data_IF_854521664916
#
_entry.id   IF_854521664916
#
_cell.length_a   1.000
_cell.length_b   1.000
_cell.length_c   1.000
_cell.angle_alpha   90.00
_cell.angle_beta   90.00
_cell.angle_gamma   90.00
#
_symmetry.space_group_name_H-M   'P 1'
#
loop_
_entity.id
_entity.type
_entity.pdbx_description
1 polymer ?
#
# COMPACT_ATOMS: atom_id res chain seq x y z
N UNK A 1 -4.71 -17.90 9.21
CA UNK A 1 -5.55 -17.69 9.91
C UNK A 1 -6.06 -17.57 9.71
N UNK A 2 -5.29 -17.05 10.28
CA UNK A 2 -6.08 -16.67 10.32
C UNK A 2 -6.80 -16.70 10.56
N UNK A 3 -6.65 -17.30 10.53
CA UNK A 3 -7.41 -17.01 10.74
C UNK A 3 -8.17 -17.15 11.14
N UNK A 4 -7.97 -17.86 10.77
CA UNK A 4 -8.90 -17.76 11.41
C UNK A 4 -9.34 -17.67 11.53
N UNK A 5 -9.34 -18.39 11.83
CA UNK A 5 -9.72 -18.68 12.27
C UNK A 5 -9.69 -18.64 12.84
N UNK A 6 -9.52 -19.03 12.87
CA UNK A 6 -11.16 -18.77 13.79
C UNK A 6 -10.30 -18.79 14.16
N UNK A 7 -10.27 -19.40 14.08
CA UNK A 7 -11.35 -19.64 14.84
C UNK A 7 -11.81 -19.79 15.31
N UNK A 8 -11.08 -20.35 15.49
CA UNK A 8 -11.53 -20.50 16.25
C UNK A 8 -12.24 -20.73 17.12
N UNK A 9 -11.80 -20.86 17.35
CA UNK A 9 -12.73 -20.69 17.87
C UNK A 9 -13.26 -20.55 19.22
N UNK A 10 -12.11 -21.27 18.71
CA UNK A 10 -12.67 -21.18 19.86
C UNK A 10 -13.22 -20.09 20.76
N UNK A 11 -13.77 -20.30 20.90
CA UNK A 11 -14.17 -18.58 21.57
C UNK A 11 -13.70 -18.13 21.52
N UNK A 12 -12.33 -18.17 21.64
CA UNK A 12 -11.49 -17.47 21.86
C UNK A 12 -11.15 -16.57 21.47
N UNK A 13 -11.03 -15.65 21.96
CA UNK A 13 -10.97 -14.17 21.68
C UNK A 13 -9.89 -13.35 20.63
N UNK A 14 -9.37 -15.04 20.23
CA UNK A 14 -8.53 -14.96 18.49
C UNK A 14 -9.15 -13.79 18.00
N UNK A 15 -10.36 -13.65 17.73
CA UNK A 15 -10.56 -12.73 16.84
C UNK A 15 -9.80 -11.25 16.74
N UNK A 16 -9.89 -10.64 18.06
CA UNK A 16 -9.59 -9.43 17.72
C UNK A 16 -7.74 -8.94 17.56
N UNK A 17 -7.24 -10.17 18.21
CA UNK A 17 -5.93 -10.05 17.58
C UNK A 17 -5.62 -10.32 16.04
N UNK A 18 -6.26 -11.13 15.47
CA UNK A 18 -6.39 -11.23 13.97
C UNK A 18 -6.48 -9.98 13.50
N UNK A 19 -7.49 -9.09 13.90
CA UNK A 19 -7.91 -8.19 13.64
C UNK A 19 -6.74 -7.04 13.63
N UNK A 20 -5.91 -7.36 14.58
CA UNK A 20 -4.84 -5.92 14.60
C UNK A 20 -3.99 -6.03 13.57
N UNK A 21 -4.03 -7.31 13.07
CA UNK A 21 -2.72 -8.62 12.38
C UNK A 21 -3.41 -7.81 10.97
N UNK A 22 -4.80 -8.03 10.55
CA UNK A 22 -5.03 -8.03 9.62
C UNK A 22 -5.04 -6.66 8.72
N UNK A 23 -5.73 -5.74 10.00
CA UNK A 23 -5.02 -4.20 9.48
C UNK A 23 -3.77 -4.37 8.78
N UNK A 24 -2.64 -4.10 9.58
CA UNK A 24 -1.08 -4.10 9.62
C UNK A 24 -0.68 -5.08 7.70
N UNK A 25 -1.56 -6.18 7.92
CA UNK A 25 -1.08 -6.73 6.50
C UNK A 25 -1.57 -6.06 5.42
N UNK A 26 -2.97 -5.45 5.05
CA UNK A 26 -3.41 -5.05 4.46
C UNK A 26 -2.57 -3.28 3.73
N UNK A 27 -2.64 -2.68 4.78
CA UNK A 27 -1.51 -1.62 4.31
C UNK A 27 -0.43 -1.27 5.30
N UNK A 28 1.23 -1.99 5.24
CA UNK A 28 2.11 -1.99 6.20
C UNK A 28 3.10 -0.73 5.73
N UNK A 29 3.23 -0.40 7.03
CA UNK A 29 4.54 0.49 6.24
C UNK A 29 5.68 0.08 6.77
N UNK A 30 6.40 -0.04 5.63
CA UNK A 30 7.60 -1.15 5.37
C UNK A 30 9.17 -0.24 5.32
N UNK A 31 10.05 -0.42 5.38
CA UNK A 31 11.96 0.23 5.57
C UNK A 31 12.21 -0.06 4.09
N UNK A 32 13.18 0.85 3.87
CA UNK A 32 14.16 0.92 2.55
C UNK A 32 14.66 -0.93 2.59
N UNK A 33 14.92 -1.40 3.54
CA UNK A 33 15.51 -2.52 3.24
C UNK A 33 14.53 -3.69 3.00
N UNK A 34 13.22 -3.52 3.46
CA UNK A 34 12.52 -4.25 3.19
C UNK A 34 11.68 -4.18 1.74
N UNK A 35 11.95 -3.31 0.96
CA UNK A 35 11.76 -2.43 -0.39
C UNK A 35 11.70 -4.00 -1.56
N UNK A 36 12.47 -4.04 -1.35
CA UNK A 36 13.30 -5.05 -2.51
C UNK A 36 12.22 -6.31 -2.42
N UNK A 37 11.66 -7.00 -1.00
CA UNK A 37 11.08 -8.29 -0.89
C UNK A 37 9.61 -7.94 -1.03
N UNK A 38 9.50 -7.11 -0.69
CA UNK A 38 7.54 -6.77 -0.72
C UNK A 38 7.31 -6.13 -2.05
N UNK A 39 8.45 -5.15 -2.40
CA UNK A 39 7.43 -4.38 -3.31
C UNK A 39 8.10 -5.05 -4.94
N UNK A 40 9.65 -4.79 -4.91
CA UNK A 40 10.20 -4.96 -6.25
C UNK A 40 10.49 -6.60 -6.75
N UNK A 41 10.12 -7.45 -5.88
CA UNK A 41 9.98 -8.81 -5.38
C UNK A 41 8.72 -9.15 -5.95
N UNK A 42 7.95 -8.36 -5.93
CA UNK A 42 6.45 -8.67 -5.65
C UNK A 42 5.94 -8.66 -7.59
N UNK A 43 5.41 -10.05 -7.51
CA UNK A 43 4.88 -10.19 -8.80
C UNK A 43 3.39 -9.48 -9.59
N UNK A 44 2.78 -9.26 -8.01
CA UNK A 44 1.02 -8.85 -8.10
C UNK A 44 1.40 -7.11 -7.98
N UNK A 45 0.09 -6.64 -9.09
CA UNK A 45 -0.31 -5.21 -8.38
C UNK A 45 0.29 -4.53 -6.98
N UNK A 46 1.21 -3.90 -6.90
CA UNK A 46 1.86 -3.09 -5.86
C UNK A 46 1.41 -1.56 -5.34
N UNK A 47 0.65 -0.99 -4.57
CA UNK A 47 1.09 0.62 -4.51
C UNK A 47 1.78 0.74 -3.33
N UNK A 48 2.63 1.91 -3.67
CA UNK A 48 3.90 2.02 -2.55
C UNK A 48 3.41 3.72 -2.28
N UNK A 49 2.97 4.03 -1.35
CA UNK A 49 2.42 5.52 -0.74
C UNK A 49 4.01 6.11 -0.27
N UNK A 50 4.82 6.90 -0.45
CA UNK A 50 5.77 7.90 -0.50
C UNK A 50 5.39 9.13 0.66
N UNK A 51 5.42 9.98 1.99
CA UNK A 51 4.86 10.11 2.96
C UNK A 51 5.77 10.54 3.58
N UNK A 52 5.51 11.49 4.72
CA UNK A 52 5.41 12.16 5.90
C UNK A 52 4.81 12.51 6.53
N UNK A 53 4.82 12.02 8.04
CA UNK A 53 3.22 12.74 8.72
C UNK A 53 3.11 14.03 9.13
N UNK A 54 4.01 15.01 8.79
CA UNK A 54 4.25 16.27 9.05
C UNK A 54 2.98 16.92 8.01
N UNK A 55 3.09 16.52 6.84
CA UNK A 55 2.29 16.65 6.10
C UNK A 55 0.76 16.74 5.68
N UNK A 56 0.08 17.72 5.71
CA UNK A 56 -0.99 18.43 5.25
C UNK A 56 -1.76 17.20 4.45
N UNK A 57 -1.53 16.92 2.95
CA UNK A 57 -1.65 16.72 1.87
C UNK A 57 -1.88 14.80 2.67
N UNK A 58 -0.42 14.47 2.86
CA UNK A 58 0.02 13.38 3.06
C UNK A 58 -1.29 12.75 4.22
N UNK A 59 -1.80 13.60 5.31
CA UNK A 59 -2.53 13.14 6.18
C UNK A 59 -3.80 13.05 5.57
N UNK A 60 -4.00 13.47 4.49
CA UNK A 60 -5.33 13.75 4.00
C UNK A 60 -6.11 12.42 2.77
N UNK A 61 -4.49 12.16 2.30
CA UNK A 61 -4.61 10.68 1.64
C UNK A 61 -4.71 9.43 2.30
N UNK A 62 -3.96 9.66 3.59
CA UNK A 62 -3.76 8.29 4.15
C UNK A 62 -4.80 7.41 4.46
N UNK A 63 -5.80 7.80 5.51
CA UNK A 63 -7.55 6.87 5.00
C UNK A 63 -7.78 6.79 3.86
N UNK A 64 -8.05 7.49 2.85
CA UNK A 64 -8.28 7.08 1.46
C UNK A 64 -7.30 5.78 1.11
N UNK A 65 -6.55 5.95 1.11
CA UNK A 65 -5.14 4.78 0.93
C UNK A 65 -5.44 3.58 1.95
N UNK A 66 -5.75 3.61 3.11
CA UNK A 66 -5.93 2.63 3.86
C UNK A 66 -7.25 2.45 3.54
N UNK A 67 -8.51 3.18 3.32
CA UNK A 67 -9.99 2.40 2.90
C UNK A 67 -9.72 1.39 1.24
N UNK A 68 -8.80 1.94 0.67
CA UNK A 68 -8.46 1.52 -0.66
C UNK A 68 -7.80 -0.06 -0.68
N UNK A 69 -7.02 -0.05 0.45
CA UNK A 69 -6.36 -0.88 1.14
C UNK A 69 -7.41 -2.60 1.33
N UNK A 70 -8.07 -1.88 1.98
CA UNK A 70 -9.48 -2.83 2.10
C UNK A 70 -9.96 -3.57 0.91
N UNK A 71 -10.42 -2.14 0.52
CA UNK A 71 -11.03 -2.42 -0.88
C UNK A 71 -10.48 -3.91 -1.73
N UNK A 72 -9.31 -3.52 -2.27
CA UNK A 72 -9.01 -4.29 -2.94
C UNK A 72 -7.67 -5.74 -2.26
N UNK A 73 -8.51 -6.00 -1.23
CA UNK A 73 -7.70 -7.23 -0.36
C UNK A 73 -7.67 -8.31 -1.23
N UNK A 74 -6.46 -9.12 -1.46
CA UNK A 74 -6.27 -10.17 -2.49
C UNK A 74 -6.13 -9.94 -3.71
N UNK A 75 -6.34 -8.81 -4.04
CA UNK A 75 -6.25 -8.27 -5.63
C UNK A 75 -4.85 -7.21 -5.70
N UNK A 76 -4.10 -6.67 -4.88
CA UNK A 76 -2.89 -6.13 -4.97
C UNK A 76 -2.71 -5.63 -3.25
N UNK A 77 -1.58 -5.80 -3.24
CA UNK A 77 -0.52 -4.91 -2.02
C UNK A 77 -0.58 -3.58 -1.68
N UNK A 78 -0.68 -3.12 -0.54
CA UNK A 78 -0.53 -1.67 -0.02
C UNK A 78 1.13 -1.50 0.58
N UNK A 79 1.30 -0.55 0.22
CA UNK A 79 2.43 -0.12 1.42
C UNK A 79 2.81 1.17 1.50
N UNK A 80 3.31 1.69 2.91
CA UNK A 80 3.66 3.18 3.37
C UNK A 80 5.06 2.99 3.33
N UNK A 81 5.81 4.20 2.92
CA UNK A 81 7.50 4.00 3.02
C UNK A 81 7.14 6.16 3.70
N UNK A 82 8.05 6.01 4.75
CA UNK A 82 7.90 7.47 5.09
C UNK A 82 9.21 7.74 4.52
N UNK A 83 9.53 8.61 3.92
CA UNK A 83 10.65 9.48 3.45
C UNK A 83 11.63 10.25 4.22
N UNK A 84 10.79 10.40 5.44
CA UNK A 84 12.43 10.90 6.61
C UNK A 84 12.81 10.02 7.45
N UNK A 85 12.32 8.68 7.43
CA UNK A 85 12.30 7.30 8.41
C UNK A 85 13.61 6.95 7.15
N UNK A 86 13.35 6.64 5.94
CA UNK A 86 14.13 6.05 5.00
C UNK A 86 14.47 6.48 4.02
N UNK A 87 15.95 7.32 4.11
CA UNK A 87 16.36 8.47 3.05
C UNK A 87 17.51 7.99 2.07
N UNK A 88 16.72 8.83 1.39
CA UNK A 88 17.57 7.88 -0.16
C UNK A 88 16.52 7.44 -1.06
N UNK A 89 15.34 7.07 -0.81
CA UNK A 89 14.29 6.05 -1.61
C UNK A 89 13.80 7.47 -2.27
N UNK A 90 13.44 8.46 -1.95
CA UNK A 90 13.06 9.40 -2.76
C UNK A 90 13.71 9.64 -3.69
N UNK A 91 14.67 9.56 -3.69
CA UNK A 91 15.75 9.82 -4.49
C UNK A 91 15.69 8.82 -6.16
N UNK A 92 15.74 7.31 -5.09
CA UNK A 92 16.12 6.03 -6.17
C UNK A 92 14.62 6.33 -7.23
N UNK A 93 13.70 6.58 -6.90
CA UNK A 93 12.54 6.68 -7.60
C UNK A 93 12.14 7.84 -8.11
N UNK A 94 12.80 9.08 -7.77
CA UNK A 94 12.40 10.16 -8.30
C UNK A 94 11.16 11.17 -7.99
N UNK A 95 11.17 11.03 -6.51
CA UNK A 95 9.91 11.48 -5.88
C UNK A 95 10.34 12.86 -5.45
N UNK A 96 9.21 14.05 -6.24
CA UNK A 96 9.74 15.09 -6.23
C UNK A 96 8.61 15.92 -5.03
N UNK A 97 7.51 15.37 -4.88
CA UNK A 97 6.20 15.59 -4.69
C UNK A 97 6.01 14.74 -3.53
N UNK A 98 5.26 15.63 -2.36
CA UNK A 98 4.06 14.79 -1.30
C UNK A 98 2.69 14.75 -1.15
N UNK A 99 2.11 13.62 -1.48
CA UNK A 99 2.29 12.26 -1.50
C UNK A 99 2.34 12.19 -3.31
N UNK A 100 3.43 10.89 -2.87
CA UNK A 100 2.81 10.38 -4.34
C UNK A 100 2.93 9.00 -3.96
N UNK A 101 1.76 8.26 -5.00
CA UNK A 101 1.65 6.70 -5.04
C UNK A 101 2.25 6.17 -6.16
N UNK A 102 2.87 5.36 -6.41
CA UNK A 102 3.67 4.68 -7.11
C UNK A 102 3.52 3.11 -7.29
N UNK A 103 2.80 2.81 -8.28
CA UNK A 103 2.06 1.33 -8.85
C UNK A 103 3.08 0.59 -9.75
N UNK A 104 3.38 -0.45 -8.66
CA UNK A 104 4.54 -1.60 -9.42
C UNK A 104 4.18 -2.69 -9.67
N UNK A 105 4.32 -3.11 -10.73
CA UNK A 105 3.80 -4.72 -11.33
C UNK A 105 4.80 -5.46 -11.88
N UNK A 106 4.98 -6.86 -11.22
CA UNK A 106 6.30 -7.49 -11.61
C UNK A 106 7.70 -6.53 -11.06
N UNK A 107 7.70 -6.01 -10.39
CA UNK A 107 8.68 -5.08 -10.08
C UNK A 107 8.94 -3.64 -10.61
N UNK A 108 7.96 -4.24 -11.46
CA UNK A 108 8.46 -1.98 -12.39
C UNK A 108 6.80 -1.47 -12.26
N UNK A 109 7.54 0.44 -11.93
CA UNK A 109 6.84 1.13 -12.04
C UNK A 109 5.76 1.38 -13.32
N UNK A 110 4.56 1.12 -13.36
CA UNK A 110 3.45 1.55 -14.31
C UNK A 110 2.97 2.27 -14.19
N UNK A 111 2.65 2.73 -13.38
CA UNK A 111 1.85 4.40 -13.06
C UNK A 111 2.10 5.11 -11.76
N UNK A 112 1.55 6.02 -11.59
CA UNK A 112 1.86 6.70 -10.52
C UNK A 112 0.58 7.85 -10.06
N UNK A 113 0.73 8.40 -8.33
CA UNK A 113 -0.69 9.41 -8.66
C UNK A 113 0.24 10.43 -7.78
N UNK A 114 0.63 11.84 -8.01
CA UNK A 114 1.29 12.94 -7.45
C UNK A 114 0.17 13.87 -7.06
N UNK A 115 0.72 13.73 -5.74
CA UNK A 115 -0.86 14.83 -5.17
C UNK A 115 -1.52 14.05 -4.69
N UNK A 116 -2.48 14.84 -4.34
CA UNK A 116 -4.22 14.91 -3.96
C UNK A 116 -5.09 14.93 -5.65
N UNK A 117 -5.60 13.96 -5.86
CA UNK A 117 -6.72 13.54 -6.83
C UNK A 117 -7.95 12.71 -6.10
N UNK A 118 -9.07 13.13 -6.43
CA UNK A 118 -10.57 12.28 -6.42
C UNK A 118 -10.30 10.42 -6.18
N UNK A 119 -10.83 10.20 -5.08
CA UNK A 119 -11.22 9.08 -4.75
C UNK A 119 -11.30 8.50 -6.36
N UNK A 120 -12.01 8.39 -6.90
CA UNK A 120 -13.24 8.08 -7.66
C UNK A 120 -11.91 7.81 -8.99
N UNK A 121 -10.93 8.54 -8.99
CA UNK A 121 -9.65 8.68 -9.83
C UNK A 121 -8.75 7.69 -9.58
N UNK A 122 -8.50 7.52 -8.40
CA UNK A 122 -7.74 6.53 -7.87
C UNK A 122 -8.25 5.38 -8.09
N UNK A 123 -9.59 5.07 -8.04
CA UNK A 123 -9.97 3.92 -8.40
C UNK A 123 -9.89 3.44 -9.84
N UNK A 124 -10.02 4.03 -10.44
CA UNK A 124 -9.62 3.85 -11.99
C UNK A 124 -8.36 4.06 -12.24
N UNK A 125 -7.71 4.26 -11.64
CA UNK A 125 -6.01 4.20 -11.97
C UNK A 125 -5.87 2.43 -11.07
N UNK A 126 -6.06 2.12 -10.35
CA UNK A 126 -6.41 0.88 -9.97
C UNK A 126 -6.93 -0.27 -10.75
N UNK A 127 -7.93 0.16 -10.87
CA UNK A 127 -8.62 -0.69 -12.23
C UNK A 127 -7.90 -0.95 -13.43
N UNK A 128 -7.61 0.15 -13.61
CA UNK A 128 -6.54 -0.44 -15.25
C UNK A 128 -5.44 -0.86 -15.20
N UNK A 129 -4.54 -0.33 -13.96
CA UNK A 129 -3.55 -1.21 -13.70
C UNK A 129 -4.15 -2.67 -13.12
N UNK A 130 -5.42 -3.30 -12.59
CA UNK A 130 -5.12 -4.71 -12.31
C UNK A 130 -5.26 -5.13 -13.91
N UNK A 131 -5.89 -4.69 -14.87
CA UNK A 131 -6.40 -4.94 -16.58
C UNK A 131 -5.12 -5.00 -17.00
N UNK A 132 -4.28 -3.97 -16.77
CA UNK A 132 -2.50 -4.11 -17.41
C UNK A 132 -1.76 -5.31 -17.49
N UNK A 133 -1.38 -5.74 -18.56
CA UNK A 133 -0.55 -6.71 -18.13
C UNK A 133 -0.88 -8.39 -17.67
N UNK A 134 -2.27 -8.21 -17.95
CA UNK A 134 -3.21 -9.40 -17.07
C UNK A 134 -2.80 -10.68 -18.45
N UNK A 135 -2.42 -10.62 -19.35
CA UNK A 135 -2.66 -11.22 -20.63
C UNK A 135 -0.91 -11.62 -20.69
#
# INVERSE_FOLDING_TARGET
>A
MIFRKSIKNSGTPVGYIVVQNFKSYMNRTISKSEFKKEVTGNMNLTLVQFTVEWNGACQIIAPVFEELAKSYKGQASFFTVDIEKEKGIEQEYGIMELPTILFFKRGEVIDHIKGLIPKNKMIMKIENALATGSN
#
